data_IF_174096166514
#
_entry.id   IF_174096166514
#
_cell.length_a   1.000
_cell.length_b   1.000
_cell.length_c   1.000
_cell.angle_alpha   90.00
_cell.angle_beta   90.00
_cell.angle_gamma   90.00
#
_symmetry.space_group_name_H-M   'P 1'
#
loop_
_entity.id
_entity.type
_entity.pdbx_description
1 polymer ?
#
# COMPACT_ATOMS: atom_id res chain seq x y z
N UNK A 1 -10.29 10.49 -21.16
CA UNK A 1 -9.07 10.75 -20.39
C UNK A 1 -9.12 10.38 -19.01
N UNK A 2 -8.59 9.93 -18.65
CA UNK A 2 -8.74 9.47 -16.99
C UNK A 2 -7.22 9.33 -16.97
N UNK A 3 -6.59 9.98 -15.86
CA UNK A 3 -5.61 9.79 -14.60
C UNK A 3 -5.98 9.64 -13.49
N UNK A 4 -6.13 8.31 -13.27
CA UNK A 4 -6.58 7.36 -11.77
C UNK A 4 -5.33 7.37 -10.34
N UNK A 5 -5.49 7.70 -9.69
CA UNK A 5 -4.78 7.22 -8.12
C UNK A 5 -5.70 6.55 -7.46
N UNK A 6 -5.55 5.50 -7.31
CA UNK A 6 -6.00 4.33 -6.23
C UNK A 6 -5.55 4.34 -4.80
N UNK A 7 -5.80 4.21 -3.56
CA UNK A 7 -4.96 4.51 -2.53
C UNK A 7 -5.68 3.86 -1.27
N UNK A 8 -5.17 3.57 -0.38
CA UNK A 8 -6.02 2.64 0.74
C UNK A 8 -6.07 3.94 1.89
N UNK A 9 -7.05 3.98 2.14
CA UNK A 9 -8.01 4.99 3.40
C UNK A 9 -7.59 4.74 5.15
N UNK A 10 -6.84 3.58 5.50
CA UNK A 10 -7.24 2.90 6.45
C UNK A 10 -4.88 3.01 6.77
N UNK A 11 -5.32 1.59 7.55
CA UNK A 11 -3.79 0.81 7.78
C UNK A 11 -3.32 -0.02 6.86
N UNK A 12 -3.61 0.23 5.42
CA UNK A 12 -3.47 -0.99 4.84
C UNK A 12 -4.48 -2.06 4.97
N UNK A 13 -4.13 -3.47 3.87
CA UNK A 13 -4.98 -4.35 3.58
C UNK A 13 -6.86 -4.22 3.62
N UNK A 14 -6.48 -3.10 2.87
CA UNK A 14 -8.48 -2.86 2.34
C UNK A 14 -9.12 -3.69 1.16
N UNK A 15 -7.91 -4.64 0.91
CA UNK A 15 -8.46 -5.31 0.15
C UNK A 15 -7.91 -4.25 -1.46
N UNK A 16 -7.23 -3.49 -1.50
CA UNK A 16 -7.17 -2.57 -2.87
C UNK A 16 -6.74 -3.34 -4.04
N UNK A 17 -6.24 -4.22 -3.92
CA UNK A 17 -5.93 -5.46 -5.23
C UNK A 17 -6.96 -5.97 -5.97
N UNK A 18 -8.20 -6.16 -5.50
CA UNK A 18 -9.49 -6.40 -6.36
C UNK A 18 -9.88 -5.25 -7.12
N UNK A 19 -9.21 -3.97 -6.20
CA UNK A 19 -10.23 -2.82 -7.16
C UNK A 19 -9.34 -2.51 -7.97
N UNK A 20 -8.03 -2.58 -7.62
CA UNK A 20 -6.73 -2.45 -9.00
C UNK A 20 -6.88 -3.00 -9.87
N UNK A 21 -6.87 -4.26 -9.76
CA UNK A 21 -7.39 -5.58 -10.82
C UNK A 21 -8.60 -5.07 -11.90
N UNK A 22 -9.40 -4.67 -11.46
CA UNK A 22 -10.58 -3.92 -11.85
C UNK A 22 -10.46 -2.81 -12.72
N UNK A 23 -9.60 -2.01 -12.39
CA UNK A 23 -9.40 -0.71 -12.85
C UNK A 23 -8.23 -1.02 -13.72
N UNK A 24 -7.13 -1.49 -13.62
CA UNK A 24 -6.01 -2.22 -14.34
C UNK A 24 -6.48 -3.04 -15.57
N UNK A 25 -7.22 -3.48 -15.82
CA UNK A 25 -7.96 -4.34 -16.84
C UNK A 25 -8.40 -3.36 -18.14
N UNK A 26 -8.41 -1.73 -17.18
CA UNK A 26 -9.13 -1.08 -18.31
C UNK A 26 -8.20 -0.28 -18.50
N UNK A 27 -7.00 0.04 -18.17
CA UNK A 27 -6.16 1.17 -18.23
C UNK A 27 -4.82 0.78 -19.12
N UNK A 28 -4.69 2.01 -19.69
CA UNK A 28 -3.40 1.82 -21.09
C UNK A 28 -2.28 1.43 -20.22
N UNK A 29 -2.06 2.08 -18.93
CA UNK A 29 -0.92 2.44 -18.05
C UNK A 29 -1.04 2.49 -16.70
N UNK A 30 -0.41 1.33 -16.20
CA UNK A 30 -0.36 1.10 -15.19
C UNK A 30 1.08 1.51 -14.13
N UNK A 31 1.50 2.59 -13.26
CA UNK A 31 2.20 3.44 -12.64
C UNK A 31 2.08 2.85 -11.15
N UNK A 32 3.17 2.16 -10.66
CA UNK A 32 3.72 2.24 -9.10
C UNK A 32 4.38 3.33 -8.83
N UNK A 33 3.99 4.10 -7.81
CA UNK A 33 4.83 5.70 -7.68
C UNK A 33 5.60 5.53 -5.99
N UNK A 34 5.38 4.43 -5.35
CA UNK A 34 6.09 4.66 -4.05
C UNK A 34 5.90 2.71 -3.35
N UNK A 35 7.03 2.99 -2.53
CA UNK A 35 7.13 1.86 -1.52
C UNK A 35 7.83 0.91 -2.06
N UNK A 36 8.34 0.13 -1.53
CA UNK A 36 8.85 -1.04 -2.19
C UNK A 36 8.32 -2.79 -2.11
N UNK A 37 9.30 -3.92 -2.31
CA UNK A 37 8.86 -5.20 -2.07
C UNK A 37 8.28 -5.37 -0.39
N UNK A 38 7.67 -4.93 0.26
CA UNK A 38 7.32 -4.67 1.54
C UNK A 38 5.78 -4.15 1.57
N UNK A 39 5.34 -4.04 -0.22
CA UNK A 39 4.09 -4.35 -0.71
C UNK A 39 3.78 -5.71 -1.23
N UNK A 40 2.06 -6.08 -0.99
CA UNK A 40 2.10 -7.15 -2.12
C UNK A 40 0.64 -6.71 -1.77
N UNK A 41 0.47 -7.21 -3.18
CA UNK A 41 -1.05 -7.30 -4.25
C UNK A 41 -1.34 -8.65 -4.28
N UNK A 42 -2.06 -9.15 -4.40
CA UNK A 42 -2.68 -10.62 -4.45
C UNK A 42 -3.80 -10.54 -5.68
N UNK A 43 -3.69 -11.06 -6.78
CA UNK A 43 -4.87 -10.51 -7.71
C UNK A 43 -5.35 -12.42 -8.33
N UNK A 44 -6.29 -12.50 -8.12
CA UNK A 44 -6.64 -13.82 -8.98
C UNK A 44 -6.89 -13.63 -10.65
N UNK A 45 -6.48 -14.19 -11.27
CA UNK A 45 -7.15 -13.98 -12.60
C UNK A 45 -6.62 -15.06 -13.62
N UNK A 46 -7.67 -15.58 -14.68
CA UNK A 46 -8.11 -16.74 -15.16
C UNK A 46 -7.70 -17.80 -14.51
N UNK A 47 -8.19 -17.77 -13.24
CA UNK A 47 -8.27 -19.19 -12.08
C UNK A 47 -6.63 -19.59 -11.67
N UNK A 48 -5.91 -18.29 -12.07
CA UNK A 48 -4.42 -18.31 -10.75
C UNK A 48 -4.22 -17.05 -10.18
N UNK A 49 -3.28 -17.39 -9.17
CA UNK A 49 -3.14 -16.54 -8.39
C UNK A 49 -1.97 -15.98 -8.15
N UNK A 50 -1.97 -14.68 -8.40
CA UNK A 50 -0.55 -13.70 -8.74
C UNK A 50 0.04 -12.57 -7.44
N UNK A 51 1.06 -13.25 -6.75
CA UNK A 51 1.33 -12.24 -5.63
C UNK A 51 2.52 -11.17 -6.41
N UNK A 52 2.06 -10.16 -6.48
CA UNK A 52 2.94 -8.76 -6.70
C UNK A 52 3.31 -7.95 -5.78
N UNK A 53 4.65 -7.92 -5.77
CA UNK A 53 5.54 -6.77 -5.20
C UNK A 53 5.44 -5.38 -5.15
N UNK A 54 6.81 -5.66 -6.76
CA UNK A 54 7.16 -4.19 -7.59
C UNK A 54 6.71 -4.24 -8.61
N UNK A 55 6.20 -5.34 -9.38
CA UNK A 55 5.69 -5.29 -10.42
C UNK A 55 4.35 -4.57 -10.41
N UNK A 56 3.72 -3.57 -11.20
CA UNK A 56 2.51 -3.27 -11.27
C UNK A 56 1.71 -4.10 -11.93
N UNK A 57 0.51 -4.18 -11.14
CA UNK A 57 -0.96 -5.75 -11.30
C UNK A 57 -1.28 -5.37 -12.42
N UNK A 58 -0.94 -4.26 -14.24
CA UNK A 58 -1.67 -4.49 -15.14
C UNK A 58 -0.37 -5.28 -15.97
N UNK A 59 0.61 -5.55 -15.52
CA UNK A 59 1.45 -6.55 -16.16
C UNK A 59 0.49 -8.09 -16.71
N UNK A 60 -0.58 -8.49 -15.70
CA UNK A 60 -1.14 -9.31 -16.62
C UNK A 60 -2.30 -9.50 -17.66
N UNK A 61 -2.01 -7.98 -17.80
CA UNK A 61 -2.86 -7.92 -19.31
C UNK A 61 -1.81 -7.10 -20.54
N UNK A 62 -1.59 -7.82 -21.55
CA UNK A 62 -0.89 -7.54 -22.58
C UNK A 62 -0.85 -6.59 -23.31
N UNK A 63 -2.13 -5.41 -23.42
CA UNK A 63 -1.70 -4.13 -23.79
C UNK A 63 -1.34 -3.28 -22.83
N UNK A 64 -1.58 -3.49 -21.11
CA UNK A 64 -1.13 -2.32 -20.62
C UNK A 64 0.73 -2.03 -20.09
N UNK A 65 0.78 -1.12 -20.10
CA UNK A 65 2.04 -0.67 -20.41
C UNK A 65 2.64 -0.72 -18.49
N UNK A 66 3.33 -1.15 -18.11
CA UNK A 66 3.51 -1.28 -16.25
C UNK A 66 4.99 -0.37 -16.20
N UNK A 67 4.53 0.30 -15.00
CA UNK A 67 5.72 1.46 -15.01
C UNK A 67 6.26 1.54 -13.38
N UNK A 68 7.42 1.58 -12.78
CA UNK A 68 7.76 1.34 -11.57
C UNK A 68 8.76 2.64 -11.64
N UNK A 69 8.22 3.90 -11.01
CA UNK A 69 8.46 5.26 -10.60
C UNK A 69 9.42 5.74 -10.22
N UNK A 70 10.08 6.92 -9.92
CA UNK A 70 11.48 7.19 -9.08
C UNK A 70 11.26 7.33 -7.60
N UNK A 71 9.99 6.96 -7.22
CA UNK A 71 9.60 7.31 -5.60
C UNK A 71 10.03 5.88 -4.72
N UNK A 72 9.92 4.53 -5.66
CA UNK A 72 10.04 3.33 -5.33
C UNK A 72 11.69 2.88 -4.49
N UNK A 73 11.60 2.28 -3.65
CA UNK A 73 12.91 1.68 -3.69
C UNK A 73 12.63 0.06 -4.01
N UNK A 74 13.40 -0.31 -5.08
CA UNK A 74 13.59 -1.60 -5.52
C UNK A 74 14.83 -2.13 -5.27
N UNK A 75 14.29 -3.59 -4.65
CA UNK A 75 14.91 -4.42 -4.25
C UNK A 75 15.06 -5.55 -5.66
N UNK A 76 16.45 -5.56 -5.84
CA UNK A 76 16.68 -6.33 -7.56
C UNK A 76 16.84 -8.02 -7.10
N UNK A 77 17.55 -7.99 -5.99
CA UNK A 77 17.27 -9.64 -5.87
C UNK A 77 15.73 -9.89 -5.84
N UNK A 78 14.72 -9.45 -4.98
CA UNK A 78 13.19 -9.96 -5.24
C UNK A 78 12.81 -9.55 -6.32
N UNK A 79 13.26 -8.31 -6.73
CA UNK A 79 12.66 -8.13 -8.03
C UNK A 79 12.80 -9.18 -9.33
N UNK A 80 13.96 -9.73 -9.50
CA UNK A 80 14.25 -10.36 -10.26
C UNK A 80 13.71 -11.93 -10.53
N UNK A 81 13.58 -12.55 -8.99
CA UNK A 81 12.79 -13.48 -8.92
C UNK A 81 11.05 -13.46 -9.36
N UNK A 82 10.66 -12.28 -8.91
CA UNK A 82 9.16 -11.83 -9.34
C UNK A 82 9.45 -11.88 -11.31
N UNK A 83 10.12 -11.75 -11.71
CA UNK A 83 10.32 -11.10 -13.30
C UNK A 83 10.08 -12.66 -13.40
N UNK A 84 11.61 -13.50 -12.89
CA UNK A 84 11.29 -15.18 -13.38
C UNK A 84 10.03 -15.63 -13.21
N UNK A 85 9.31 -15.21 -12.30
CA UNK A 85 7.84 -16.09 -11.81
C UNK A 85 6.95 -15.65 -12.89
N UNK A 86 6.83 -14.28 -13.34
CA UNK A 86 5.96 -14.26 -14.50
C UNK A 86 6.29 -15.38 -15.56
N UNK A 87 7.73 -14.87 -15.94
CA UNK A 87 8.07 -15.36 -17.56
C UNK A 87 7.90 -16.87 -17.38
N UNK A 88 7.69 -17.57 -15.90
CA UNK A 88 7.50 -19.05 -15.80
C UNK A 88 6.04 -19.77 -15.91
N UNK A 89 5.28 -18.27 -15.79
CA UNK A 89 3.84 -18.33 -16.25
C UNK A 89 3.21 -18.03 -17.23
N UNK A 90 4.12 -17.55 -18.31
CA UNK A 90 4.25 -16.91 -19.63
C UNK A 90 3.68 -15.48 -19.83
N UNK A 91 4.05 -14.92 -18.48
CA UNK A 91 4.05 -13.59 -18.66
C UNK A 91 4.79 -12.64 -19.39
N UNK A 92 4.41 -11.82 -20.30
CA UNK A 92 5.47 -10.90 -21.53
C UNK A 92 5.55 -9.86 -20.22
N UNK A 93 7.33 -9.50 -20.42
CA UNK A 93 7.67 -8.32 -19.41
C UNK A 93 8.32 -7.16 -20.58
N UNK A 94 7.51 -7.45 -22.00
CA UNK A 94 7.85 -6.40 -22.80
C UNK A 94 7.61 -4.94 -22.79
N UNK A 95 6.34 -4.90 -21.66
CA UNK A 95 5.73 -3.98 -21.03
C UNK A 95 6.01 -2.80 -20.33
N UNK A 96 6.91 -3.78 -19.53
CA UNK A 96 8.06 -3.31 -18.12
C UNK A 96 8.88 -1.78 -18.16
N UNK A 97 8.46 -0.94 -17.82
CA UNK A 97 9.55 0.01 -17.73
C UNK A 97 9.99 0.63 -16.04
N UNK A 98 11.36 0.96 -15.63
CA UNK A 98 11.70 0.72 -14.27
C UNK A 98 12.80 2.11 -14.45
N UNK A 99 12.09 3.73 -13.78
CA UNK A 99 12.61 4.84 -13.78
C UNK A 99 14.01 4.63 -13.20
N UNK A 100 14.85 5.22 -14.12
CA UNK A 100 16.54 5.23 -13.74
C UNK A 100 16.88 5.92 -12.54
N UNK A 101 15.75 7.19 -12.09
CA UNK A 101 16.16 7.66 -10.72
C UNK A 101 15.45 6.91 -9.55
N UNK A 102 14.88 5.41 -9.35
CA UNK A 102 14.31 4.59 -8.15
C UNK A 102 15.71 4.15 -7.45
N UNK A 103 15.24 4.48 -6.11
CA UNK A 103 16.72 3.47 -5.44
C UNK A 103 17.08 2.15 -5.48
N UNK A 104 18.08 1.82 -4.93
CA UNK A 104 17.92 0.05 -5.06
C UNK A 104 18.10 0.09 -3.50
N UNK A 105 17.31 -1.15 -2.69
CA UNK A 105 17.61 -1.56 -1.80
C UNK A 105 18.37 -2.60 -1.57
N UNK A 106 19.82 -2.30 -0.81
CA UNK A 106 20.89 -3.25 -0.54
C UNK A 106 20.57 -4.10 0.71
N UNK A 107 21.64 -4.96 0.35
CA UNK A 107 21.88 -6.12 1.29
C UNK A 107 21.65 -4.91 3.00
N UNK A 108 22.43 -4.47 2.90
CA UNK A 108 23.14 -3.46 4.30
C UNK A 108 21.60 -2.79 4.67
N UNK A 109 20.76 -2.52 3.93
CA UNK A 109 19.81 -1.88 4.28
C UNK A 109 18.71 -3.05 4.65
N UNK A 110 18.75 -4.05 4.28
CA UNK A 110 17.51 -5.22 5.20
C UNK A 110 18.26 -5.55 6.04
N UNK A 111 19.83 -5.70 6.92
CA UNK A 111 20.39 -5.63 7.73
C UNK A 111 20.57 -4.89 9.04
N UNK A 112 20.34 -3.57 8.52
CA UNK A 112 20.15 -2.69 9.32
C UNK A 112 19.13 -2.48 9.73
N UNK A 113 17.67 -3.00 9.29
CA UNK A 113 16.50 -2.94 9.30
C UNK A 113 16.38 -3.91 10.74
N UNK A 114 16.64 -5.07 10.55
CA UNK A 114 16.70 -6.05 10.88
C UNK A 114 17.49 -5.87 12.57
N UNK A 115 19.01 -5.32 12.60
CA UNK A 115 19.55 -4.77 13.59
C UNK A 115 18.82 -3.70 14.49
N UNK A 116 18.63 -2.77 13.93
CA UNK A 116 17.71 -1.49 14.47
C UNK A 116 16.32 -1.86 15.32
N UNK A 117 15.62 -2.45 14.73
CA UNK A 117 14.63 -3.82 15.31
C UNK A 117 14.99 -3.84 16.51
N UNK A 118 15.74 -5.00 16.67
CA UNK A 118 16.43 -5.32 17.93
C UNK A 118 17.28 -4.67 18.65
N UNK A 119 17.48 -3.22 18.28
CA UNK A 119 18.71 -2.54 19.38
C UNK A 119 17.36 -1.50 19.99
N UNK A 120 16.30 -1.26 19.56
CA UNK A 120 15.14 -0.54 19.98
C UNK A 120 14.30 -1.44 20.95
N UNK A 121 14.55 -2.58 21.56
CA UNK A 121 13.58 -3.58 22.12
C UNK A 121 12.60 -3.33 22.02
N UNK A 122 11.99 -3.22 23.10
CA UNK A 122 10.60 -2.93 23.13
C UNK A 122 10.02 -1.88 22.75
N UNK A 123 10.47 -0.58 22.44
CA UNK A 123 10.55 0.37 21.45
C UNK A 123 10.36 0.17 20.50
N UNK A 124 10.63 -1.23 19.85
CA UNK A 124 10.59 -1.38 18.02
C UNK A 124 9.29 -1.24 17.51
N UNK A 125 9.68 -0.68 16.13
CA UNK A 125 8.23 -0.18 14.86
C UNK A 125 7.57 -1.51 14.63
N UNK A 126 8.02 -2.62 14.64
CA UNK A 126 7.51 -3.99 14.17
C UNK A 126 7.52 -3.62 12.13
N UNK A 127 8.76 -3.20 11.94
CA UNK A 127 9.37 -3.11 10.46
C UNK A 127 8.74 -5.03 9.65
N UNK A 128 9.09 -4.56 8.32
CA UNK A 128 8.88 -5.66 7.82
C UNK A 128 10.16 -6.54 7.27
N UNK A 129 11.39 -5.77 8.08
CA UNK A 129 12.92 -6.17 7.86
C UNK A 129 12.95 -6.40 6.40
N UNK A 130 12.82 -5.43 5.73
CA UNK A 130 12.87 -5.67 3.97
C UNK A 130 13.52 -4.18 3.51
N UNK A 131 14.63 -3.78 4.81
CA UNK A 131 15.32 -2.52 4.13
C UNK A 131 14.62 -1.47 3.86
N UNK A 132 13.23 -1.15 3.94
CA UNK A 132 12.64 -0.13 3.47
C UNK A 132 13.12 1.05 4.13
N UNK A 133 13.10 1.35 5.12
CA UNK A 133 13.03 2.04 5.79
C UNK A 133 14.89 3.13 5.99
N UNK A 134 15.57 2.44 5.71
CA UNK A 134 17.20 2.43 5.57
C UNK A 134 17.36 3.16 4.21
N UNK A 135 16.98 1.78 3.41
CA UNK A 135 16.99 3.33 1.62
C UNK A 135 16.04 3.71 1.57
N UNK A 136 15.03 4.40 2.19
CA UNK A 136 14.86 5.80 1.92
C UNK A 136 15.53 6.98 2.71
N UNK A 137 15.98 6.15 3.57
CA UNK A 137 17.15 6.90 4.29
C UNK A 137 18.63 7.50 3.88
N UNK A 138 19.14 6.66 2.74
CA UNK A 138 20.02 6.96 2.27
C UNK A 138 19.60 7.52 1.10
N UNK A 139 18.30 7.44 0.16
CA UNK A 139 17.52 8.69 -0.38
C UNK A 139 17.80 9.99 -0.24
N UNK A 140 17.56 10.04 1.24
CA UNK A 140 17.26 11.51 1.55
C UNK A 140 18.55 12.17 2.05
N UNK A 141 19.34 11.38 2.64
CA UNK A 141 20.92 11.38 2.89
C UNK A 141 21.55 12.02 1.62
N UNK A 142 21.27 11.24 0.03
CA UNK A 142 21.72 11.64 -1.00
C UNK A 142 23.02 10.80 -1.12
N UNK A 143 22.86 9.99 -0.47
CA UNK A 143 23.85 8.42 -0.76
C UNK A 143 23.44 7.35 -1.05
N UNK A 144 22.45 7.35 -1.24
CA UNK A 144 21.82 5.96 -2.28
C UNK A 144 21.98 5.71 -3.28
N UNK A 145 21.93 4.24 -3.63
CA UNK A 145 22.62 3.73 -5.54
C UNK A 145 21.23 3.94 -5.67
N UNK A 146 21.30 4.16 -6.88
CA UNK A 146 19.80 4.52 -7.79
C UNK A 146 20.12 3.33 -8.98
N UNK A 147 18.75 3.18 -9.32
CA UNK A 147 18.92 1.66 -10.77
C UNK A 147 19.44 2.04 -12.00
N UNK A 148 19.68 3.95 -12.21
CA UNK A 148 20.92 4.04 -13.16
C UNK A 148 22.31 3.66 -12.62
N UNK A 149 22.40 3.80 -11.16
CA UNK A 149 24.07 3.03 -10.81
C UNK A 149 23.89 1.58 -11.33
N UNK A 150 23.12 0.94 -10.85
CA UNK A 150 22.94 -0.01 -10.49
C UNK A 150 23.43 -1.24 -12.39
N UNK A 151 22.81 -0.65 -13.03
CA UNK A 151 22.82 -1.02 -14.64
C UNK A 151 24.08 -0.34 -15.48
N UNK A 152 24.97 0.20 -14.12
CA UNK A 152 26.47 0.74 -15.27
C UNK A 152 27.47 0.11 -14.03
N UNK A 153 27.60 -1.53 -14.53
CA UNK A 153 29.11 -1.61 -13.64
C UNK A 153 29.86 -1.34 -12.71
N UNK A 154 30.65 -0.16 -13.28
CA UNK A 154 31.94 0.65 -13.20
C UNK A 154 31.37 1.55 -11.73
N UNK A 155 30.04 2.18 -12.41
CA UNK A 155 29.81 3.15 -11.25
C UNK A 155 28.99 2.53 -9.71
N UNK A 156 28.03 1.43 -10.38
CA UNK A 156 27.95 0.63 -9.51
C UNK A 156 28.95 0.27 -8.29
N UNK A 157 30.05 -0.48 -9.13
CA UNK A 157 30.89 -1.29 -8.16
C UNK A 157 31.68 0.04 -7.18
N UNK A 158 32.15 1.12 -7.52
CA UNK A 158 32.96 2.19 -6.41
C UNK A 158 31.90 2.97 -5.67
N UNK A 159 30.41 3.21 -5.87
CA UNK A 159 29.78 3.79 -4.92
C UNK A 159 29.22 2.42 -4.06
N UNK A 160 29.00 1.35 -4.18
CA UNK A 160 28.78 0.12 -3.66
C UNK A 160 30.03 0.00 -2.15
N UNK A 161 30.99 -0.14 -2.77
CA UNK A 161 32.41 0.30 -2.05
C UNK A 161 32.78 1.34 -0.79
N UNK A 162 32.11 2.26 -1.42
CA UNK A 162 31.85 3.94 -0.48
C UNK A 162 30.73 3.91 0.42
N UNK A 163 29.62 3.85 0.05
CA UNK A 163 28.40 3.32 0.45
C UNK A 163 28.77 2.29 2.13
N UNK A 164 28.91 0.82 1.41
CA UNK A 164 29.74 -0.30 1.81
C UNK A 164 30.06 -0.44 2.80
N UNK A 165 31.37 0.77 2.75
CA UNK A 165 32.70 0.60 3.96
C UNK A 165 31.92 1.49 4.92
N UNK A 166 30.59 2.77 4.74
CA UNK A 166 30.26 3.42 6.03
C UNK A 166 29.18 2.69 6.36
N UNK A 167 28.68 1.59 5.83
CA UNK A 167 27.45 0.75 6.34
C UNK A 167 27.87 -0.03 7.07
N UNK A 168 28.68 -1.29 6.69
CA UNK A 168 29.54 -1.66 7.53
C UNK A 168 30.32 -1.16 9.04
N UNK A 169 30.59 0.04 9.17
CA UNK A 169 31.00 0.38 10.58
C UNK A 169 30.06 0.27 11.04
N UNK A 170 28.66 1.16 11.02
CA UNK A 170 27.67 1.20 11.32
C UNK A 170 27.03 -0.12 12.12
N UNK A 171 27.29 -1.52 11.46
CA UNK A 171 26.38 -2.77 11.84
C UNK A 171 27.52 -3.71 12.78
N UNK A 172 29.12 -2.84 12.61
CA UNK A 172 29.96 -4.22 13.36
C UNK A 172 30.10 -2.90 14.92
N UNK A 173 30.18 -1.51 14.99
CA UNK A 173 30.96 -0.61 15.47
C UNK A 173 29.63 -0.44 16.46
N UNK A 174 28.49 0.05 16.09
CA UNK A 174 27.01 0.68 16.73
C UNK A 174 26.59 -0.49 16.95
N UNK A 175 25.92 -1.28 15.85
CA UNK A 175 24.50 -2.87 16.23
C UNK A 175 25.69 -3.84 16.89
N UNK A 176 26.68 -4.07 16.28
CA UNK A 176 27.38 -5.63 16.94
C UNK A 176 27.25 -6.48 15.97
N UNK A 177 26.80 -5.87 14.81
CA UNK A 177 26.09 -7.16 13.74
C UNK A 177 27.53 -7.54 12.62
N UNK A 178 27.23 -8.50 12.39
CA UNK A 178 28.61 -8.81 11.25
C UNK A 178 28.64 -8.12 9.99
N UNK A 179 29.69 -7.92 9.54
CA UNK A 179 30.35 -7.06 8.69
C UNK A 179 29.56 -8.14 6.79
N UNK A 180 29.13 -7.05 5.93
CA UNK A 180 28.53 -7.59 4.99
C UNK A 180 30.16 -7.91 3.64
N UNK A 181 30.10 -8.30 2.94
CA UNK A 181 30.92 -8.94 1.87
C UNK A 181 30.29 -8.19 0.90
N UNK A 182 31.10 -6.81 0.85
CA UNK A 182 30.92 -6.08 -0.48
C UNK A 182 31.38 -6.36 -1.82
N UNK A 183 32.31 -7.08 -1.59
CA UNK A 183 32.77 -7.48 -3.16
C UNK A 183 31.73 -8.60 -3.81
N UNK A 184 31.28 -9.58 -2.97
CA UNK A 184 30.59 -10.33 -3.32
C UNK A 184 29.07 -10.02 -3.57
N UNK A 185 28.83 -8.98 -2.34
CA UNK A 185 27.30 -7.98 -3.15
C UNK A 185 27.52 -7.20 -4.74
N UNK A 186 28.68 -7.26 -4.82
CA UNK A 186 28.81 -5.88 -6.18
C UNK A 186 29.07 -7.30 -7.56
N UNK A 187 29.23 -8.24 -6.60
CA UNK A 187 29.46 -9.40 -7.89
C UNK A 187 27.80 -9.74 -8.31
N UNK A 188 27.21 -10.11 -7.28
CA UNK A 188 26.08 -10.84 -7.26
C UNK A 188 24.69 -9.34 -8.06
N UNK A 189 25.13 -8.04 -7.33
CA UNK A 189 23.81 -7.06 -7.90
C UNK A 189 23.98 -6.82 -9.51
N UNK A 190 25.79 -6.99 -10.12
CA UNK A 190 26.02 -6.62 -11.06
C UNK A 190 24.95 -7.43 -11.97
N UNK A 191 25.36 -8.95 -11.59
CA UNK A 191 23.83 -9.83 -12.31
C UNK A 191 22.73 -9.27 -12.52
N UNK A 192 22.51 -8.83 -11.38
CA UNK A 192 20.85 -8.31 -11.56
C UNK A 192 20.59 -7.14 -12.38
N UNK A 193 21.51 -6.20 -12.08
CA UNK A 193 22.04 -4.66 -12.79
C UNK A 193 21.84 -5.20 -14.47
N UNK A 194 22.38 -6.12 -14.77
CA UNK A 194 22.44 -6.80 -16.47
C UNK A 194 20.93 -7.41 -16.80
N UNK A 195 20.50 -7.68 -15.88
CA UNK A 195 18.99 -8.20 -15.81
C UNK A 195 17.77 -7.34 -16.11
N UNK A 196 18.12 -6.50 -15.00
CA UNK A 196 17.69 -5.27 -15.23
C UNK A 196 17.21 -3.93 -16.75
N UNK A 197 18.73 -3.91 -17.09
CA UNK A 197 18.65 -2.80 -18.02
C UNK A 197 18.21 -2.15 -18.84
N UNK A 198 17.57 -3.57 -19.62
CA UNK A 198 16.64 -3.48 -20.91
C UNK A 198 15.28 -3.34 -20.64
N UNK A 199 15.07 -2.64 -18.62
CA UNK A 199 13.83 -2.37 -18.78
C UNK A 199 13.82 -1.17 -18.18
N UNK A 200 14.84 -0.06 -18.58
CA UNK A 200 15.75 0.97 -17.48
C UNK A 200 14.98 2.16 -18.82
N UNK A 201 13.88 3.19 -18.58
CA UNK A 201 13.35 4.04 -19.07
C UNK A 201 12.89 5.65 -18.34
N UNK A 202 13.00 6.47 -19.16
CA UNK A 202 12.23 7.73 -18.37
C UNK A 202 10.61 7.74 -18.07
N UNK A 203 10.60 7.02 -17.11
CA UNK A 203 8.91 6.97 -16.80
C UNK A 203 8.12 8.46 -17.29
N UNK A 204 8.73 9.47 -16.04
CA UNK A 204 8.07 10.56 -16.19
C UNK A 204 7.50 11.22 -17.77
N UNK A 205 8.51 10.91 -18.19
CA UNK A 205 8.02 10.88 -20.22
C UNK A 205 7.32 10.77 -20.30
N UNK A 206 7.14 8.78 -20.21
CA UNK A 206 6.52 8.15 -20.85
C UNK A 206 5.13 8.09 -20.55
N UNK A 207 4.51 8.53 -18.89
CA UNK A 207 3.46 8.87 -18.42
C UNK A 207 3.06 9.71 -19.18
N UNK A 208 3.95 11.09 -19.29
CA UNK A 208 3.47 12.36 -19.34
C UNK A 208 3.16 12.21 -21.23
N UNK A 209 3.53 11.78 -22.12
CA UNK A 209 3.26 11.10 -23.48
C UNK A 209 1.52 10.63 -23.48
N UNK A 210 1.97 9.86 -22.80
CA UNK A 210 0.59 8.72 -22.47
C UNK A 210 -0.51 9.60 -22.10
N UNK A 211 -0.10 10.42 -21.40
CA UNK A 211 -1.57 11.42 -20.98
C UNK A 211 -1.69 12.58 -22.14
N UNK A 212 -0.82 13.04 -22.59
CA UNK A 212 -1.08 13.81 -24.45
C UNK A 212 -1.44 13.17 -25.28
N UNK A 213 -1.02 11.71 -25.51
CA UNK A 213 -1.95 10.77 -26.13
C UNK A 213 -3.66 10.00 -25.61
N UNK A 214 -3.87 10.61 -25.05
CA UNK A 214 -5.49 10.42 -24.71
C UNK A 214 -5.40 9.37 -23.90
N UNK A 215 -4.46 8.36 -23.43
CA UNK A 215 -4.62 7.10 -22.66
C UNK A 215 -4.62 7.14 -21.36
N UNK A 216 -5.52 6.12 -21.01
CA UNK A 216 -6.15 6.15 -19.53
C UNK A 216 -5.19 5.50 -18.76
N UNK A 217 -4.20 6.12 -17.29
CA UNK A 217 -3.50 5.80 -16.63
C UNK A 217 -4.02 5.57 -15.27
N UNK A 218 -3.77 4.47 -14.87
CA UNK A 218 -3.55 4.44 -13.22
C UNK A 218 -2.37 4.26 -12.56
N UNK A 219 -2.22 5.05 -11.19
CA UNK A 219 -1.79 5.28 -10.52
C UNK A 219 -1.77 4.17 -8.96
N UNK A 220 -1.68 2.98 -8.80
CA UNK A 220 -1.39 1.71 -7.95
C UNK A 220 -0.49 2.32 -6.83
N UNK A 221 -1.42 3.05 -5.52
CA UNK A 221 -0.39 3.19 -4.47
C UNK A 221 -0.42 1.76 -4.13
N UNK A 222 0.81 1.84 -2.89
CA UNK A 222 0.96 0.53 -1.76
C UNK A 222 0.73 1.13 -0.75
N UNK A 223 0.21 0.47 0.41
CA UNK A 223 0.30 0.85 1.71
C UNK A 223 -0.65 1.74 2.04
N UNK A 224 -1.49 2.63 3.14
CA UNK A 224 -2.15 3.56 2.92
C UNK A 224 -2.06 4.75 3.79
N UNK A 225 -2.80 5.80 3.61
CA UNK A 225 -2.70 6.72 4.71
C UNK A 225 -2.45 7.21 5.70
N UNK A 226 -2.94 5.94 6.83
CA UNK A 226 -2.59 6.08 7.96
C UNK A 226 -0.83 5.15 8.22
N UNK A 227 -0.55 4.94 6.85
CA UNK A 227 0.78 4.64 7.32
C UNK A 227 1.79 5.53 6.31
N UNK A 228 1.75 6.89 6.42
CA UNK A 228 2.29 7.77 5.72
C UNK A 228 3.23 8.52 6.49
N UNK A 229 3.97 9.01 6.01
CA UNK A 229 5.17 9.25 7.32
C UNK A 229 5.32 10.40 7.49
N UNK A 230 4.02 11.51 7.44
CA UNK A 230 4.06 12.54 7.83
C UNK A 230 2.48 12.73 8.39
N UNK A 231 1.38 12.45 7.81
CA UNK A 231 0.19 12.11 7.83
C UNK A 231 -0.28 10.70 8.57
N UNK A 232 0.03 9.74 8.89
CA UNK A 232 -0.14 8.83 9.57
C UNK A 232 0.14 9.22 11.16
N UNK A 233 -0.12 7.56 11.48
CA UNK A 233 0.00 7.17 12.92
C UNK A 233 1.43 6.91 13.26
N UNK A 234 2.76 8.29 12.96
CA UNK A 234 3.71 7.87 13.22
C UNK A 234 4.19 7.92 14.89
N UNK A 235 5.33 6.80 15.12
CA UNK A 235 6.00 6.19 14.33
C UNK A 235 5.74 4.73 13.51
N UNK A 236 4.22 4.18 13.97
CA UNK A 236 4.19 3.03 13.35
C UNK A 236 3.43 3.30 11.90
N UNK A 237 4.39 3.45 11.05
CA UNK A 237 4.55 4.40 9.22
C UNK A 237 5.31 3.05 8.48
N UNK A 238 5.18 3.49 7.24
CA UNK A 238 6.32 3.42 6.33
C UNK A 238 7.04 4.60 6.00
N UNK A 239 7.99 4.35 5.57
CA UNK A 239 9.33 5.18 4.89
C UNK A 239 8.53 6.31 3.98
N UNK A 240 7.54 6.38 3.62
CA UNK A 240 7.31 6.43 2.07
C UNK A 240 6.15 7.26 2.38
N UNK A 241 5.53 8.05 1.36
CA UNK A 241 4.28 8.98 0.67
C UNK A 241 3.23 8.01 0.20
N UNK A 242 2.17 7.01 0.90
CA UNK A 242 1.06 6.52 0.15
C UNK A 242 0.24 7.69 0.38
N UNK A 243 0.21 8.80 0.61
CA UNK A 243 -1.11 9.32 -0.04
C UNK A 243 -1.01 10.20 -1.33
N UNK A 244 -1.99 10.53 -2.00
CA UNK A 244 -1.82 11.32 -3.51
C UNK A 244 -1.11 12.06 -3.59
N UNK A 245 -0.46 12.77 -3.32
CA UNK A 245 0.78 13.70 -3.13
C UNK A 245 1.69 13.36 -3.55
N UNK A 246 2.07 11.63 -2.80
CA UNK A 246 3.32 10.72 -3.14
C UNK A 246 3.48 10.54 -4.56
N UNK A 247 2.25 9.96 -5.24
CA UNK A 247 1.86 9.73 -6.42
C UNK A 247 2.87 10.93 -7.53
N UNK A 248 2.38 12.08 -7.34
CA UNK A 248 3.34 13.60 -8.20
C UNK A 248 4.70 13.56 -7.68
N UNK A 249 4.98 13.11 -7.02
CA UNK A 249 6.60 13.16 -6.54
C UNK A 249 7.41 11.83 -6.83
N UNK A 250 6.58 10.87 -6.71
CA UNK A 250 6.93 9.17 -6.78
C UNK A 250 7.29 9.20 -8.63
N UNK A 251 6.50 9.79 -9.69
CA UNK A 251 6.48 9.53 -10.21
C UNK A 251 6.78 11.04 -11.35
N UNK A 252 7.06 11.90 -10.98
CA UNK A 252 7.43 13.43 -11.74
C UNK A 252 6.67 13.88 -12.63
N UNK A 253 5.35 13.43 -12.17
CA UNK A 253 4.24 14.38 -13.20
C UNK A 253 3.16 15.31 -12.19
N UNK A 254 2.85 16.08 -12.71
CA UNK A 254 2.56 17.41 -12.47
C UNK A 254 0.88 17.52 -11.69
N UNK A 255 0.62 17.45 -10.65
CA UNK A 255 -0.71 17.56 -9.61
C UNK A 255 -1.78 17.74 -10.86
N UNK A 256 -1.96 18.59 -11.72
CA UNK A 256 -2.95 18.78 -12.91
C UNK A 256 -3.48 17.70 -13.82
N UNK A 257 -2.21 16.73 -13.93
CA UNK A 257 -2.46 15.62 -14.75
C UNK A 257 -3.73 14.42 -14.15
N UNK A 258 -3.88 14.76 -12.33
CA UNK A 258 -4.48 13.73 -11.81
C UNK A 258 -6.42 14.28 -12.01
N UNK A 259 -7.36 13.50 -12.29
CA UNK A 259 -8.05 13.28 -12.68
C UNK A 259 -9.01 13.03 -11.59
N UNK A 260 -8.63 11.99 -11.18
CA UNK A 260 -9.49 11.03 -10.15
C UNK A 260 -8.88 10.48 -9.33
N UNK A 261 -9.65 10.51 -7.85
CA UNK A 261 -8.50 10.15 -6.76
C UNK A 261 -9.45 8.93 -6.26
N UNK A 262 -9.08 8.08 -6.39
CA UNK A 262 -10.57 6.53 -5.52
C UNK A 262 -9.63 6.05 -4.04
N UNK A 263 -10.01 6.29 -2.75
CA UNK A 263 -9.79 5.72 -1.69
C UNK A 263 -10.64 4.35 -1.64
N UNK A 264 -9.50 3.42 -0.93
CA UNK A 264 -10.32 1.99 -0.70
C UNK A 264 -10.32 1.65 1.15
N UNK A 265 -11.33 1.22 1.21
CA UNK A 265 -11.89 0.98 2.83
C UNK A 265 -12.11 -0.39 2.48
N UNK A 266 -12.21 -0.73 3.89
CA UNK A 266 -12.49 -1.93 4.27
C UNK A 266 -14.45 -1.62 4.85
N UNK A 267 -14.94 -2.48 4.66
CA UNK A 267 -16.71 -2.04 5.58
C UNK A 267 -16.58 -2.22 7.25
N UNK A 268 -15.12 -2.43 7.97
CA UNK A 268 -14.94 -2.64 9.24
C UNK A 268 -13.25 -1.80 9.15
N UNK A 269 -12.59 -1.98 10.20
CA UNK A 269 -11.26 -1.50 10.15
C UNK A 269 -10.02 -2.84 10.94
N UNK A 270 -8.99 -2.86 10.30
CA UNK A 270 -7.74 -3.87 10.60
C UNK A 270 -6.45 -3.04 10.38
N UNK A 271 -5.60 -3.12 11.60
CA UNK A 271 -4.27 -2.62 11.93
C UNK A 271 -3.34 -4.38 11.86
N UNK A 272 -2.35 -3.87 10.99
CA UNK A 272 -1.20 -4.86 11.38
C UNK A 272 -0.11 -4.00 12.60
N UNK A 273 0.14 -5.00 12.88
CA UNK A 273 1.43 -4.24 14.15
C UNK A 273 0.95 -3.42 15.45
N UNK A 274 1.72 -2.68 15.86
CA UNK A 274 1.91 -1.64 16.88
C UNK A 274 1.17 -0.06 16.55
N UNK A 275 0.65 0.31 17.51
CA UNK A 275 0.19 1.38 17.85
C UNK A 275 -1.13 1.59 17.80
N UNK A 276 -1.87 3.02 18.50
CA UNK A 276 -3.26 2.77 19.09
C UNK A 276 -4.01 2.35 17.73
N UNK A 277 -5.47 1.74 18.44
CA UNK A 277 -6.51 1.36 17.24
C UNK A 277 -8.06 1.71 18.15
N UNK A 278 -8.10 3.18 18.30
CA UNK A 278 -9.32 3.13 18.60
C UNK A 278 -10.25 2.26 18.89
N UNK A 279 -11.21 2.11 17.51
CA UNK A 279 -12.55 0.98 17.31
C UNK A 279 -11.78 -0.18 17.72
N UNK A 280 -10.33 -0.51 17.89
CA UNK A 280 -10.35 -2.43 18.28
C UNK A 280 -11.36 -3.24 19.34
N UNK A 281 -11.66 -4.34 18.23
CA UNK A 281 -12.24 -5.73 18.99
C UNK A 281 -11.65 -6.27 19.38
N UNK A 282 -11.33 -6.35 21.09
CA UNK A 282 -10.47 -7.48 21.72
C UNK A 282 -11.87 -8.58 22.82
N UNK A 283 -12.82 -8.77 21.43
CA UNK A 283 -14.07 -9.91 21.92
C UNK A 283 -14.46 -10.80 20.76
N UNK A 284 -15.76 -11.08 21.03
CA UNK A 284 -15.79 -12.54 19.93
C UNK A 284 -16.52 -11.98 19.02
N UNK A 285 -16.81 -10.47 19.01
CA UNK A 285 -17.14 -9.90 17.50
C UNK A 285 -15.92 -9.34 16.76
N UNK A 286 -15.24 -9.24 17.24
CA UNK A 286 -13.58 -9.31 16.84
C UNK A 286 -12.88 -10.61 16.25
N UNK A 287 -13.33 -11.62 16.48
CA UNK A 287 -12.72 -12.55 16.53
C UNK A 287 -13.33 -13.17 15.32
N UNK A 288 -15.11 -13.12 15.14
CA UNK A 288 -15.60 -13.35 14.04
C UNK A 288 -15.38 -12.61 12.82
N UNK A 289 -15.43 -11.59 12.61
CA UNK A 289 -14.83 -10.25 11.91
C UNK A 289 -13.37 -11.05 11.50
N UNK A 290 -12.62 -11.12 11.94
CA UNK A 290 -11.26 -11.85 12.24
C UNK A 290 -11.56 -12.92 10.70
N UNK A 291 -12.22 -14.11 11.55
CA UNK A 291 -12.13 -15.09 10.96
C UNK A 291 -13.30 -15.31 9.35
N UNK A 292 -14.36 -14.56 9.55
CA UNK A 292 -14.93 -14.26 8.08
C UNK A 292 -14.25 -13.78 7.23
N UNK A 293 -13.59 -12.39 7.58
CA UNK A 293 -12.95 -11.82 7.33
C UNK A 293 -11.70 -12.68 6.29
N UNK A 294 -11.15 -13.53 7.18
CA UNK A 294 -9.76 -14.17 6.68
C UNK A 294 -8.55 -13.11 6.56
N UNK A 295 -8.93 -12.48 7.72
CA UNK A 295 -7.61 -11.29 8.10
C UNK A 295 -6.74 -12.02 9.19
N UNK A 296 -6.02 -12.57 8.41
CA UNK A 296 -4.60 -12.94 8.53
C UNK A 296 -3.47 -12.56 7.45
N UNK A 297 -2.08 -12.52 8.13
CA UNK A 297 -1.25 -11.81 7.39
C UNK A 297 -0.91 -13.21 5.78
N UNK A 298 -0.93 -12.74 4.76
CA UNK A 298 -0.63 -13.38 3.53
C UNK A 298 0.37 -14.14 3.59
N UNK A 299 1.93 -13.67 4.79
CA UNK A 299 2.86 -14.51 4.35
C UNK A 299 3.63 -14.75 5.59
N UNK A 300 2.81 -14.45 6.96
CA UNK A 300 3.28 -15.07 8.31
C UNK A 300 2.36 -15.74 8.61
N UNK A 301 0.62 -15.54 8.56
CA UNK A 301 -0.51 -16.33 9.57
C UNK A 301 -1.12 -15.59 10.03
N UNK A 302 0.54 -14.69 10.60
CA UNK A 302 -0.44 -13.78 12.15
C UNK A 302 -1.88 -13.12 11.79
N UNK A 303 -2.61 -13.16 12.91
CA UNK A 303 -3.88 -12.54 13.12
C UNK A 303 -3.67 -10.98 12.85
N UNK A 304 -4.23 -10.05 12.19
CA UNK A 304 -4.68 -9.13 12.09
C UNK A 304 -5.23 -8.33 13.08
N UNK A 305 -5.41 -7.70 13.68
CA UNK A 305 -6.32 -6.95 14.78
C UNK A 305 -7.42 -6.38 13.80
N UNK A 306 -8.45 -6.64 14.55
CA UNK A 306 -10.04 -6.16 13.83
C UNK A 306 -10.58 -5.31 15.23
N UNK A 307 -11.84 -4.24 14.05
CA UNK A 307 -12.10 -3.22 14.99
C UNK A 307 -13.84 -2.60 14.16
N UNK A 308 -14.43 -1.79 14.98
CA UNK A 308 -15.50 -1.49 13.76
C UNK A 308 -15.28 -0.35 12.59
N UNK A 309 -16.02 -0.09 11.77
CA UNK A 309 -15.71 0.84 10.80
C UNK A 309 -15.21 2.24 11.38
N UNK A 310 -14.08 3.32 10.92
CA UNK A 310 -13.64 4.55 11.96
C UNK A 310 -14.12 5.36 10.62
N UNK A 311 -15.18 6.21 10.48
CA UNK A 311 -15.48 7.27 9.67
C UNK A 311 -14.07 8.35 10.09
N UNK A 312 -13.47 8.89 10.83
CA UNK A 312 -12.76 9.71 11.32
C UNK A 312 -11.14 9.81 11.21
N UNK A 313 -10.87 8.71 10.79
CA UNK A 313 -9.94 8.26 10.09
C UNK A 313 -9.97 8.45 8.39
N UNK A 314 -11.38 7.70 8.11
CA UNK A 314 -11.46 7.86 6.69
C UNK A 314 -11.87 9.34 6.03
N UNK A 315 -12.63 9.76 6.76
CA UNK A 315 -12.46 11.71 6.92
C UNK A 315 -10.99 11.96 6.38
N UNK A 316 -10.45 12.03 7.50
CA UNK A 316 -9.42 12.37 7.57
C UNK A 316 -8.50 11.92 6.49
N UNK A 317 -8.64 10.65 5.96
CA UNK A 317 -8.04 10.48 4.82
C UNK A 317 -8.89 11.24 3.34
N UNK A 318 -9.85 11.09 3.05
CA UNK A 318 -10.54 11.82 2.31
C UNK A 318 -9.94 13.42 2.11
N UNK A 319 -9.83 13.91 3.39
CA UNK A 319 -9.34 15.79 3.52
C UNK A 319 -7.59 15.45 2.80
N UNK A 320 -6.76 14.43 2.95
CA UNK A 320 -5.49 14.37 2.77
C UNK A 320 -4.96 13.97 1.85
N UNK A 321 -5.82 13.45 1.11
CA UNK A 321 -5.77 12.99 -0.43
C UNK A 321 -6.23 13.33 -1.60
N UNK A 322 -7.55 14.37 -1.34
CA UNK A 322 -8.86 15.15 -1.66
C UNK A 322 -9.25 13.70 -3.17
N UNK A 323 -9.98 12.75 -2.16
CA UNK A 323 -10.55 11.99 -2.75
C UNK A 323 -11.91 12.47 -3.34
N UNK A 324 -11.72 12.08 -4.96
CA UNK A 324 -13.33 11.70 -5.08
C UNK A 324 -14.25 10.77 -5.19
N UNK A 325 -13.78 10.00 -4.88
CA UNK A 325 -14.96 8.60 -5.07
C UNK A 325 -13.76 7.72 -3.89
N UNK A 326 -15.22 6.93 -3.24
CA UNK A 326 -14.42 5.68 -2.16
C UNK A 326 -15.18 4.47 -2.77
N UNK A 327 -14.16 3.35 -2.74
CA UNK A 327 -14.58 1.95 -2.81
C UNK A 327 -14.56 1.05 -1.38
N UNK A 328 -15.33 0.61 -1.28
CA UNK A 328 -16.06 -0.49 0.25
C UNK A 328 -15.82 -1.89 -0.33
N UNK A 329 -14.49 -2.06 0.63
CA UNK A 329 -14.36 -4.23 0.45
C UNK A 329 -14.69 -4.51 1.46
N UNK A 330 -15.20 -6.15 1.50
CA UNK A 330 -15.80 -6.67 2.39
C UNK A 330 -16.63 -6.54 2.79
N UNK A 331 -17.66 -5.92 2.32
CA UNK A 331 -19.04 -5.39 2.69
C UNK A 331 -20.14 -7.08 3.58
N UNK A 332 -19.63 -8.19 2.66
CA UNK A 332 -19.77 -9.56 2.44
C UNK A 332 -19.85 -10.20 4.32
N UNK A 333 -18.51 -9.54 4.68
CA UNK A 333 -17.86 -10.10 5.69
C UNK A 333 -18.57 -9.71 7.13
N UNK A 334 -19.95 -8.79 7.13
CA UNK A 334 -20.69 -8.42 8.02
C UNK A 334 -21.64 -8.44 8.37
N UNK A 335 -22.16 -9.67 7.20
CA UNK A 335 -23.36 -10.35 7.43
C UNK A 335 -23.43 -11.27 8.62
N UNK A 336 -24.49 -11.16 9.10
CA UNK A 336 -24.63 -11.74 10.28
C UNK A 336 -23.88 -11.90 11.85
N UNK A 337 -23.24 -10.29 11.84
CA UNK A 337 -22.70 -10.01 12.84
C UNK A 337 -23.10 -9.71 13.98
N UNK A 338 -24.87 -9.02 13.33
CA UNK A 338 -25.45 -8.35 14.62
C UNK A 338 -25.63 -7.07 14.17
N UNK A 339 -26.40 -5.75 14.96
CA UNK A 339 -25.94 -4.60 14.80
C UNK A 339 -24.54 -3.73 14.82
N UNK A 340 -24.50 -3.40 13.57
CA UNK A 340 -23.02 -2.36 13.06
C UNK A 340 -23.09 -1.02 13.71
N UNK A 341 -21.59 -1.31 14.28
CA UNK A 341 -21.25 0.10 14.95
C UNK A 341 -20.18 0.99 13.94
N UNK A 342 -19.99 2.53 14.01
CA UNK A 342 -19.42 3.09 13.13
C UNK A 342 -18.80 4.20 13.94
N UNK A 343 -17.88 4.37 14.11
CA UNK A 343 -16.87 5.49 15.07
C UNK A 343 -16.99 6.64 14.22
N UNK A 344 -18.02 7.49 14.82
CA UNK A 344 -18.27 9.00 14.36
C UNK A 344 -17.20 10.31 14.93
N UNK A 345 -16.89 9.94 16.01
CA UNK A 345 -15.92 10.68 16.52
C UNK A 345 -15.32 9.53 18.06
N UNK A 346 -14.40 11.10 18.37
CA UNK A 346 -13.05 10.57 19.27
C UNK A 346 -13.81 11.00 20.46
N UNK A 347 -13.57 10.89 21.56
CA UNK A 347 -13.99 11.88 22.87
C UNK A 347 -12.49 11.65 23.65
N UNK A 348 -11.89 12.32 24.03
CA UNK A 348 -10.82 12.72 24.58
C UNK A 348 -10.92 12.57 26.37
N UNK A 349 -9.92 12.32 26.99
CA UNK A 349 -9.88 12.25 28.56
C UNK A 349 -10.60 13.55 29.08
N UNK A 350 -10.86 14.92 28.65
CA UNK A 350 -11.42 15.97 29.76
C UNK A 350 -12.96 15.75 29.08
N UNK A 351 -13.38 14.74 28.49
CA UNK A 351 -15.25 14.72 28.14
C UNK A 351 -15.09 15.09 26.97
N UNK A 352 -14.35 15.84 26.02
CA UNK A 352 -14.35 16.84 25.16
C UNK A 352 -14.39 15.83 23.56
N UNK A 353 -15.42 16.13 22.43
CA UNK A 353 -15.38 15.23 21.23
C UNK A 353 -14.97 16.13 19.95
N UNK A 354 -13.50 15.03 19.50
CA UNK A 354 -13.60 15.43 17.83
C UNK A 354 -13.95 14.70 17.25
N UNK A 355 -14.01 15.25 15.78
CA UNK A 355 -14.09 14.66 14.88
C UNK A 355 -13.73 14.45 13.58
N UNK A 356 -12.47 15.70 13.74
CA UNK A 356 -10.76 15.45 12.96
C UNK A 356 -10.19 14.50 14.08
N UNK A 357 -8.89 13.97 12.74
CA UNK A 357 -7.88 13.46 13.24
C UNK A 357 -7.48 13.39 14.12
N UNK A 358 -6.41 13.33 15.09
CA UNK A 358 -5.68 13.71 16.16
C UNK A 358 -4.22 14.17 15.10
N UNK A 359 -3.65 15.18 15.07
CA UNK A 359 -2.11 15.27 14.60
C UNK A 359 -0.90 14.57 15.17
N UNK A 360 -1.19 14.22 16.45
CA UNK A 360 0.13 13.42 17.43
C UNK A 360 -1.13 12.27 17.78
N UNK A 361 0.08 11.07 17.96
CA UNK A 361 0.10 9.48 18.53
C UNK A 361 -0.38 9.89 19.40
N UNK A 362 -0.25 10.48 20.67
CA UNK A 362 -0.28 10.51 21.67
C UNK A 362 -1.69 10.69 22.28
N UNK A 363 -1.90 11.72 21.74
CA UNK A 363 -3.57 11.96 21.75
C UNK A 363 -5.06 10.82 21.12
N UNK A 364 -4.38 10.44 19.96
CA UNK A 364 -5.12 9.44 19.89
C UNK A 364 -4.63 8.53 20.41
N UNK A 365 -3.74 7.80 21.34
CA UNK A 365 -4.00 6.70 22.13
C UNK A 365 -4.79 6.97 23.49
N UNK A 366 -5.25 8.07 23.72
CA UNK A 366 -5.95 8.82 25.02
C UNK A 366 -7.70 8.54 24.32
N UNK A 367 -7.81 8.69 23.22
CA UNK A 367 -8.65 8.57 22.71
C UNK A 367 -9.89 7.42 23.10
N UNK A 368 -10.96 7.40 23.33
CA UNK A 368 -11.97 6.51 23.07
C UNK A 368 -13.10 6.86 21.78
N UNK A 369 -13.41 5.82 20.89
CA UNK A 369 -14.39 6.21 19.97
C UNK A 369 -15.68 6.26 20.72
N UNK A 370 -16.40 7.25 19.67
CA UNK A 370 -17.98 7.20 19.75
C UNK A 370 -18.50 6.92 18.67
N UNK A 371 -19.48 5.87 19.00
CA UNK A 371 -20.14 4.95 18.02
C UNK A 371 -21.81 5.88 17.91
N UNK A 372 -22.36 5.65 16.72
CA UNK A 372 -23.62 5.49 16.15
C UNK A 372 -23.77 3.76 15.92
N UNK A 373 -24.85 3.59 16.26
CA UNK A 373 -25.66 1.94 16.24
C UNK A 373 -26.65 1.72 14.63
N UNK A 374 -26.13 0.80 14.07
CA UNK A 374 -26.59 0.80 12.72
C UNK A 374 -27.00 -0.81 12.80
N UNK A 375 -28.75 -0.70 12.05
CA UNK A 375 -29.44 -2.11 12.14
C UNK A 375 -28.01 -2.93 11.39
N UNK A 376 -27.92 -3.97 11.24
CA UNK A 376 -27.26 -5.35 10.53
C UNK A 376 -27.84 -5.82 9.24
N UNK A 377 -27.26 -7.24 9.13
CA UNK A 377 -28.24 -7.52 7.67
C UNK A 377 -27.54 -9.17 7.95
N UNK A 378 -28.28 -10.09 7.71
CA UNK A 378 -27.67 -11.58 7.72
C UNK A 378 -28.04 -12.13 6.39
N UNK A 379 -28.49 -11.65 5.04
CA UNK A 379 -28.25 -11.90 3.73
C UNK A 379 -27.56 -11.97 3.43
N UNK A 380 -26.87 -13.43 2.73
CA UNK A 380 -25.83 -13.02 1.44
C UNK A 380 -25.83 -12.62 0.77
N UNK A 381 -25.08 -11.21 0.26
CA UNK A 381 -25.14 -10.19 -0.24
C UNK A 381 -24.32 -10.87 -1.92
N UNK A 382 -23.51 -12.19 -1.70
CA UNK A 382 -22.26 -12.11 -2.53
C UNK A 382 -22.76 -12.10 -4.32
N UNK A 383 -24.53 -12.69 -4.61
CA UNK A 383 -24.65 -12.71 -5.75
C UNK A 383 -25.65 -11.30 -6.19
N UNK A 384 -25.66 -10.18 -5.47
CA UNK A 384 -25.85 -8.88 -5.64
C UNK A 384 -25.40 -8.03 -6.54
N UNK A 385 -25.45 -7.82 -8.17
CA UNK A 385 -25.17 -6.66 -9.13
C UNK A 385 -25.24 -5.47 -9.15
N UNK A 386 -26.12 -5.01 -8.39
CA UNK A 386 -26.63 -3.63 -8.18
C UNK A 386 -27.29 -3.68 -6.53
N UNK A 387 -26.62 -1.59 -6.32
CA UNK A 387 -27.10 -1.51 -5.22
C UNK A 387 -28.01 -1.41 -4.88
N UNK A 388 -29.44 -1.80 -5.67
CA UNK A 388 -31.11 -1.89 -5.39
C UNK A 388 -31.42 -2.98 -5.10
N UNK A 389 -30.26 -4.30 -5.53
CA UNK A 389 -30.93 -5.56 -5.00
C UNK A 389 -30.32 -5.96 -3.50
N UNK A 390 -29.44 -5.24 -3.15
CA UNK A 390 -29.06 -5.27 -1.23
C UNK A 390 -29.65 -5.09 -0.17
N UNK A 391 -29.83 -5.49 0.67
CA UNK A 391 -30.89 -5.72 1.35
C UNK A 391 -30.64 -4.04 2.21
N UNK A 392 -32.45 -3.49 3.04
CA UNK A 392 -32.20 -2.39 3.04
C UNK A 392 -31.30 -1.55 4.34
N UNK A 393 -31.04 -2.77 5.35
CA UNK A 393 -30.32 -2.37 6.04
C UNK A 393 -28.44 -2.05 6.13
N UNK A 394 -28.19 -3.07 4.97
CA UNK A 394 -27.17 -2.71 3.63
C UNK A 394 -27.09 -1.93 3.42
N UNK A 395 -27.74 -0.93 2.77
CA UNK A 395 -28.10 0.04 1.72
C UNK A 395 -27.47 1.39 2.77
N UNK A 396 -28.73 1.29 3.82
CA UNK A 396 -28.19 2.41 4.94
C UNK A 396 -27.32 2.31 5.84
N UNK A 397 -26.52 1.20 6.12
CA UNK A 397 -25.05 1.01 5.95
C UNK A 397 -24.33 1.56 5.26
N UNK A 398 -24.27 1.62 3.70
CA UNK A 398 -24.16 2.18 2.91
C UNK A 398 -23.87 4.00 2.51
N UNK A 399 -24.98 3.84 2.68
CA UNK A 399 -25.39 5.57 2.94
C UNK A 399 -24.49 6.20 4.13
N UNK A 400 -24.97 5.97 5.22
CA UNK A 400 -24.63 6.35 6.56
C UNK A 400 -22.90 6.55 6.08
N UNK A 401 -22.26 5.66 6.03
CA UNK A 401 -20.58 5.43 5.48
C UNK A 401 -20.33 7.05 4.38
N UNK A 402 -21.05 6.90 3.96
CA UNK A 402 -21.30 8.30 2.32
C UNK A 402 -21.22 9.11 3.03
N UNK A 403 -22.64 9.79 3.88
CA UNK A 403 -22.57 10.59 4.93
C UNK A 403 -21.29 11.07 5.58
N UNK A 404 -20.74 9.99 6.88
CA UNK A 404 -19.92 10.34 7.56
C UNK A 404 -18.96 10.73 6.83
N UNK A 405 -18.57 9.86 6.29
CA UNK A 405 -16.93 10.18 5.40
C UNK A 405 -17.17 11.52 4.50
N UNK A 406 -17.88 11.80 4.06
CA UNK A 406 -18.52 13.41 3.16
C UNK A 406 -18.14 12.89 1.84
N UNK A 407 -18.06 11.40 1.37
CA UNK A 407 -16.97 11.44 0.22
C UNK A 407 -18.18 10.16 -0.64
N UNK A 408 -18.43 9.98 -2.30
CA UNK A 408 -19.38 9.02 -2.41
C UNK A 408 -18.74 7.65 -2.93
N UNK A 409 -19.49 6.73 -2.62
CA UNK A 409 -19.49 5.45 -2.07
C UNK A 409 -19.49 4.98 -3.73
N UNK A 410 -18.35 4.81 -4.71
CA UNK A 410 -18.88 4.23 -5.96
C UNK A 410 -18.60 3.06 -6.25
N UNK A 411 -17.57 2.36 -5.66
CA UNK A 411 -17.69 0.94 -5.67
C UNK A 411 -17.58 0.26 -4.35
N UNK A 412 -18.62 -1.22 -4.32
CA UNK A 412 -19.23 -1.77 -3.35
C UNK A 412 -18.40 -3.46 -3.70
N UNK A 413 -17.40 -3.88 -2.55
CA UNK A 413 -16.72 -5.20 -2.78
C UNK A 413 -17.85 -6.15 -1.81
N UNK A 414 -18.66 -7.11 -2.45
CA UNK A 414 -19.63 -7.79 -1.82
C UNK A 414 -19.58 -9.43 -2.04
N UNK A 415 -17.98 -9.34 -2.23
CA UNK A 415 -17.39 -10.94 -2.05
C UNK A 415 -16.15 -11.08 -2.44
N UNK A 416 -15.07 -12.02 -2.53
CA UNK A 416 -13.87 -12.27 -2.33
C UNK A 416 -13.50 -12.11 -4.17
N UNK A 417 -14.56 -12.65 -4.71
CA UNK A 417 -14.54 -12.69 -6.10
C UNK A 417 -14.00 -11.43 -6.83
N UNK A 418 -13.06 -11.06 -7.67
CA UNK A 418 -13.17 -9.80 -8.81
C UNK A 418 -14.57 -9.55 -9.09
N UNK A 419 -15.41 -10.76 -9.76
CA UNK A 419 -17.03 -9.82 -10.19
C UNK A 419 -18.10 -9.91 -9.29
N UNK A 420 -17.33 -9.64 -7.59
CA UNK A 420 -18.30 -9.86 -6.74
C UNK A 420 -18.06 -8.13 -6.24
N UNK A 421 -18.32 -6.99 -7.38
CA UNK A 421 -18.28 -5.61 -6.88
C UNK A 421 -20.13 -5.07 -7.65
N UNK A 422 -20.20 -4.23 -6.80
CA UNK A 422 -21.20 -3.18 -7.70
C UNK A 422 -20.66 -2.04 -7.44
N UNK A 423 -20.87 -1.23 -8.80
CA UNK A 423 -20.97 0.17 -8.98
C UNK A 423 -21.96 0.88 -9.17
N UNK A 424 -21.84 2.18 -8.89
CA UNK A 424 -22.74 2.58 -8.52
C UNK A 424 -22.43 4.18 -8.99
#
# INVERSE_FOLDING_TARGET
MSASIVIGTQWGDEGKGKIIDIIASRADVVVRSQGGNNAGHTVVSGGETYKLHLIPSGILYKNTLCLIGAGVVLDPKDFTKELDSMESKGISLDNLRIDPRAHVTMPWHIALDGLSEQFRGNSDIGTTKRGIGPAYMDKYERSGIRVYDLVHPEVFAEKARSAGKLKNKIITEVYGGEPIDIEAVIKEYTEYGKRIAKYVDDVSVIVYNAHKEGKTIMFEGAQATLLDIDFGTYPYVTSSHPVSAGVCVGTGVGPMLIDEIIGVAKAYTTRVGKGPFPTELDDETGDTIRNKGGEFGTTTGRPRRTGWFDAVIVRHSVRVNGLSKLAINKLDTLSGIGDLKVCVAYEKPDGSRITDFPPVLEELADCKPVYETLQGFDEDISSCKSFNELPASCKAYIEKLEELCGCKIAMIGNGPDRTQIIER
#
